data_IF_124363715208
#
_entry.id   IF_124363715208
#
_cell.length_a   1.000
_cell.length_b   1.000
_cell.length_c   1.000
_cell.angle_alpha   90.00
_cell.angle_beta   90.00
_cell.angle_gamma   90.00
#
_symmetry.space_group_name_H-M   'P 1'
#
loop_
_entity.id
_entity.type
_entity.pdbx_description
1 polymer ?
#
# COMPACT_ATOMS: atom_id res chain seq x y z
N UNK A 1 -11.03 22.02 54.12
CA UNK A 1 -11.90 22.57 53.46
C UNK A 1 -11.11 21.56 52.11
N UNK A 2 -11.89 20.71 51.55
CA UNK A 2 -11.79 19.48 50.21
C UNK A 2 -13.00 20.11 49.65
N UNK A 3 -12.51 20.24 48.17
CA UNK A 3 -13.04 20.20 46.77
C UNK A 3 -12.56 20.36 45.59
N UNK A 4 -11.97 19.42 45.00
CA UNK A 4 -12.14 18.41 43.67
C UNK A 4 -13.04 18.99 42.95
N UNK A 5 -12.87 18.59 41.34
CA UNK A 5 -13.58 18.28 40.40
C UNK A 5 -13.32 18.85 38.89
N UNK A 6 -12.36 18.14 38.38
CA UNK A 6 -12.77 17.87 36.75
C UNK A 6 -12.17 16.54 36.72
N UNK A 7 -13.10 15.38 36.38
CA UNK A 7 -11.92 13.97 36.17
C UNK A 7 -11.93 13.86 34.86
N UNK A 8 -11.00 13.80 34.42
CA UNK A 8 -11.18 13.71 32.77
C UNK A 8 -11.90 12.36 32.60
N UNK A 9 -12.93 12.25 31.76
CA UNK A 9 -14.01 10.96 31.63
C UNK A 9 -13.09 10.30 30.22
N UNK A 10 -11.77 9.97 30.27
CA UNK A 10 -11.31 9.23 29.59
C UNK A 10 -12.36 7.92 29.90
N UNK A 11 -13.13 7.38 29.02
CA UNK A 11 -13.91 5.33 28.89
C UNK A 11 -12.66 4.75 29.33
N UNK A 12 -12.74 3.91 30.52
CA UNK A 12 -11.56 2.84 30.52
C UNK A 12 -12.25 2.40 29.76
N UNK A 13 -11.52 1.03 29.10
CA UNK A 13 -12.03 0.18 28.36
C UNK A 13 -11.40 -1.45 29.36
N UNK A 14 -12.46 -2.57 29.05
CA UNK A 14 -11.21 -3.10 30.44
C UNK A 14 -10.47 -4.31 29.24
N UNK A 15 -9.66 -4.82 29.95
CA UNK A 15 -8.58 -5.35 29.48
C UNK A 15 -8.90 -6.26 28.02
N UNK A 16 -10.19 -7.43 27.73
CA UNK A 16 -10.46 -7.44 27.24
C UNK A 16 -11.14 -6.93 25.83
N UNK A 17 -11.23 -6.06 25.91
CA UNK A 17 -11.57 -5.12 25.14
C UNK A 17 -10.13 -5.20 23.95
N UNK A 18 -8.81 -5.13 24.37
CA UNK A 18 -7.53 -5.46 24.07
C UNK A 18 -7.12 -6.85 23.63
N UNK A 19 -7.75 -7.63 23.94
CA UNK A 19 -7.72 -9.54 23.44
C UNK A 19 -8.00 -9.21 21.78
N UNK A 20 -7.43 -10.19 21.27
CA UNK A 20 -8.04 -10.41 19.95
C UNK A 20 -8.89 -11.23 19.21
N UNK A 21 -9.78 -10.30 18.86
CA UNK A 21 -10.96 -10.91 18.50
C UNK A 21 -11.59 -12.59 17.96
N UNK A 22 -12.23 -13.45 18.37
CA UNK A 22 -12.55 -14.35 17.35
C UNK A 22 -13.00 -14.34 16.00
N UNK A 23 -13.16 -14.78 15.21
CA UNK A 23 -13.49 -14.69 13.91
C UNK A 23 -15.00 -14.21 14.19
N UNK A 24 -15.60 -15.07 14.99
CA UNK A 24 -17.17 -14.83 14.85
C UNK A 24 -17.19 -13.37 15.48
N UNK A 25 -16.27 -12.86 16.73
CA UNK A 25 -16.43 -11.45 17.19
C UNK A 25 -16.14 -10.21 16.33
N UNK A 26 -14.95 -10.81 15.45
CA UNK A 26 -14.50 -9.81 14.41
C UNK A 26 -15.82 -9.41 13.33
N UNK A 27 -16.65 -10.51 12.71
CA UNK A 27 -17.68 -10.05 11.79
C UNK A 27 -18.66 -9.33 12.44
N UNK A 28 -18.92 -10.02 13.34
CA UNK A 28 -19.99 -9.28 14.53
C UNK A 28 -19.99 -8.07 14.98
N UNK A 29 -18.71 -7.36 15.10
CA UNK A 29 -18.51 -6.49 15.72
C UNK A 29 -18.03 -5.21 14.38
N UNK A 30 -17.97 -6.20 13.35
CA UNK A 30 -17.64 -4.81 12.26
C UNK A 30 -19.14 -4.66 11.53
N UNK A 31 -20.02 -5.70 11.48
CA UNK A 31 -21.26 -5.91 11.14
C UNK A 31 -21.73 -4.42 12.28
N UNK A 32 -21.97 -4.82 13.03
CA UNK A 32 -22.28 -3.88 14.52
C UNK A 32 -22.40 -2.90 14.17
N UNK A 33 -21.06 -2.43 13.97
CA UNK A 33 -20.13 -0.64 13.06
C UNK A 33 -20.69 0.08 12.07
N UNK A 34 -20.64 -0.72 11.27
CA UNK A 34 -21.25 -1.03 9.64
C UNK A 34 -22.92 -0.51 10.11
N UNK A 35 -23.43 -1.19 10.72
CA UNK A 35 -24.81 -1.25 11.14
C UNK A 35 -25.12 0.18 11.69
N UNK A 36 -24.98 0.47 12.47
CA UNK A 36 -25.02 2.20 13.10
C UNK A 36 -24.25 3.38 12.32
N UNK A 37 -23.18 3.34 11.62
CA UNK A 37 -23.38 4.38 10.77
C UNK A 37 -23.57 4.15 9.47
N UNK A 38 -23.67 3.32 8.36
CA UNK A 38 -24.10 3.29 7.46
C UNK A 38 -25.43 3.23 7.22
N UNK A 39 -26.33 2.96 8.26
CA UNK A 39 -27.95 2.95 8.29
C UNK A 39 -28.20 3.75 8.68
N UNK A 40 -27.84 4.51 9.38
CA UNK A 40 -28.64 5.80 10.45
C UNK A 40 -28.28 7.07 10.14
N UNK A 41 -28.37 7.21 8.78
CA UNK A 41 -28.31 8.62 8.20
C UNK A 41 -28.40 9.85 9.10
N UNK A 42 -29.82 10.04 9.71
CA UNK A 42 -30.41 10.95 10.43
C UNK A 42 -29.31 11.14 11.49
N UNK A 43 -29.04 10.23 12.07
CA UNK A 43 -28.00 10.46 12.97
C UNK A 43 -26.57 10.97 12.65
N UNK A 44 -26.04 10.55 12.00
CA UNK A 44 -25.04 10.70 11.17
C UNK A 44 -24.89 11.10 9.51
N UNK A 45 -25.37 12.53 9.17
CA UNK A 45 -25.79 13.25 8.32
C UNK A 45 -23.98 13.58 7.46
N UNK A 46 -24.30 13.32 6.21
CA UNK A 46 -22.54 13.99 5.62
C UNK A 46 -22.77 15.31 5.88
N UNK A 47 -21.37 16.09 6.10
CA UNK A 47 -21.33 16.88 6.60
C UNK A 47 -20.01 17.64 5.43
N UNK A 48 -21.20 18.20 5.03
CA UNK A 48 -20.49 18.79 3.48
C UNK A 48 -19.44 19.84 3.81
N UNK A 49 -19.79 20.58 4.67
CA UNK A 49 -18.34 21.74 5.09
C UNK A 49 -17.51 21.22 5.52
N UNK A 50 -17.37 20.18 6.13
CA UNK A 50 -15.90 19.33 6.71
C UNK A 50 -15.60 18.80 5.73
N UNK A 51 -16.00 18.20 4.56
CA UNK A 51 -15.39 17.46 3.34
C UNK A 51 -14.63 19.12 2.91
N UNK A 52 -15.64 20.28 2.57
CA UNK A 52 -15.05 20.99 2.10
C UNK A 52 -13.89 21.74 2.68
N UNK A 53 -13.74 22.19 3.75
CA UNK A 53 -12.80 22.67 4.86
C UNK A 53 -11.54 21.46 4.97
N UNK A 54 -11.90 19.94 4.71
CA UNK A 54 -10.78 18.96 4.22
C UNK A 54 -10.45 19.18 3.09
N UNK A 55 -10.53 19.27 1.80
CA UNK A 55 -10.11 19.78 0.54
C UNK A 55 -9.30 20.71 0.50
N UNK A 56 -9.78 21.84 1.60
CA UNK A 56 -9.05 23.26 1.12
C UNK A 56 -7.79 23.59 2.08
N UNK A 57 -7.93 22.27 3.51
CA UNK A 57 -7.47 22.74 4.06
C UNK A 57 -5.54 21.60 3.68
N UNK A 58 -5.59 21.80 2.47
CA UNK A 58 -4.08 21.34 1.30
C UNK A 58 -3.43 22.80 1.74
N UNK A 59 -2.25 22.27 2.11
CA UNK A 59 -1.10 22.69 2.16
C UNK A 59 -0.24 22.60 0.77
N UNK A 60 -0.18 24.00 0.14
CA UNK A 60 0.78 24.07 -1.15
C UNK A 60 2.20 23.46 -0.72
N UNK A 61 2.42 23.82 0.34
CA UNK A 61 3.97 23.28 1.24
C UNK A 61 4.27 21.58 1.34
N UNK A 62 3.34 20.98 0.76
CA UNK A 62 2.61 19.79 1.05
C UNK A 62 3.34 19.07 -0.27
N UNK A 63 2.60 19.43 -1.05
CA UNK A 63 2.32 19.38 -2.59
C UNK A 63 3.58 19.35 -2.81
N UNK A 64 4.24 20.40 -3.16
CA UNK A 64 5.71 20.78 -3.58
C UNK A 64 6.62 20.32 -2.71
N UNK A 65 6.50 19.79 -1.24
CA UNK A 65 7.20 18.89 -0.49
C UNK A 65 7.07 17.57 -1.65
N UNK A 66 6.16 16.66 -1.75
CA UNK A 66 6.16 15.71 -1.96
C UNK A 66 6.44 15.46 -3.59
N UNK A 67 6.13 16.39 -4.28
CA UNK A 67 7.43 16.74 -6.09
C UNK A 67 8.25 16.63 -5.91
N UNK A 68 9.09 17.66 -5.17
CA UNK A 68 10.56 17.64 -4.56
C UNK A 68 11.30 16.43 -4.10
N UNK A 69 10.56 15.88 -3.69
CA UNK A 69 10.93 14.55 -3.06
C UNK A 69 10.94 13.29 -4.28
N UNK A 70 9.77 13.22 -4.79
CA UNK A 70 9.61 12.51 -6.40
C UNK A 70 11.17 12.65 -7.01
N UNK A 71 11.15 13.98 -6.98
CA UNK A 71 12.02 14.57 -7.99
C UNK A 71 13.49 13.89 -7.87
N UNK A 72 13.68 14.08 -6.35
CA UNK A 72 15.05 13.77 -5.88
C UNK A 72 15.10 12.05 -5.93
N UNK A 73 13.71 11.17 -5.62
CA UNK A 73 14.00 10.04 -5.72
C UNK A 73 14.36 9.64 -7.38
N UNK A 74 14.29 10.19 -8.41
CA UNK A 74 13.82 10.18 -10.04
C UNK A 74 15.35 10.12 -10.18
N UNK A 75 15.95 11.06 -9.92
CA UNK A 75 17.80 11.60 -9.56
C UNK A 75 18.35 10.72 -9.14
N UNK A 76 18.14 10.43 -7.94
CA UNK A 76 19.02 9.38 -6.89
C UNK A 76 18.68 7.84 -8.14
N UNK A 77 17.51 7.68 -8.58
CA UNK A 77 17.53 6.52 -9.10
C UNK A 77 18.43 6.40 -10.36
N UNK A 78 18.12 7.39 -11.39
CA UNK A 78 19.47 7.50 -12.08
C UNK A 78 21.00 7.31 -12.02
N UNK A 79 21.12 7.97 -10.84
CA UNK A 79 22.52 7.76 -10.31
C UNK A 79 23.15 6.38 -9.78
N UNK A 80 22.15 5.79 -9.11
CA UNK A 80 22.00 4.35 -8.45
C UNK A 80 22.60 3.44 -9.71
N UNK A 81 21.62 3.47 -10.89
CA UNK A 81 21.17 3.12 -11.97
C UNK A 81 22.76 3.24 -12.57
N UNK A 82 23.66 4.40 -13.21
CA UNK A 82 24.54 4.63 -13.53
C UNK A 82 25.74 3.96 -12.69
N UNK A 83 25.79 4.51 -11.78
CA UNK A 83 27.22 4.37 -10.56
C UNK A 83 27.24 2.79 -9.85
N UNK A 84 25.64 2.40 -9.96
CA UNK A 84 26.12 0.79 -8.78
C UNK A 84 25.30 -0.08 -9.79
N UNK A 85 24.13 -0.31 -10.30
CA UNK A 85 23.31 -1.41 -10.95
C UNK A 85 23.68 -1.81 -12.22
N UNK A 86 24.50 -0.58 -12.78
CA UNK A 86 25.01 -1.47 -14.30
C UNK A 86 26.45 -2.03 -14.38
N UNK A 87 27.35 -1.18 -13.61
CA UNK A 87 28.59 -1.80 -13.18
C UNK A 87 28.63 -3.10 -12.75
N UNK A 88 27.81 -3.60 -11.77
CA UNK A 88 27.20 -4.54 -11.48
C UNK A 88 26.77 -5.42 -11.88
N UNK A 89 25.69 -5.18 -12.87
CA UNK A 89 24.82 -5.97 -13.85
C UNK A 89 25.64 -6.99 -14.96
N UNK A 90 27.21 -5.87 -14.93
CA UNK A 90 27.80 -6.41 -16.03
C UNK A 90 29.42 -7.06 -15.73
N UNK A 91 29.80 -6.76 -14.22
CA UNK A 91 30.77 -7.71 -13.91
C UNK A 91 30.61 -8.95 -13.24
N UNK A 92 28.61 -8.83 -12.66
CA UNK A 92 28.18 -10.39 -12.73
C UNK A 92 28.14 -11.32 -13.95
N UNK A 93 27.92 -10.55 -15.28
CA UNK A 93 27.99 -10.99 -16.78
C UNK A 93 26.23 -11.55 -16.90
N UNK A 94 25.47 -10.77 -15.82
CA UNK A 94 23.88 -11.40 -15.71
C UNK A 94 23.12 -11.24 -17.66
N UNK A 95 22.51 -12.27 -17.72
CA UNK A 95 22.15 -12.46 -18.68
C UNK A 95 21.04 -11.41 -19.30
N UNK A 96 20.79 -10.80 -20.77
CA UNK A 96 20.45 -9.81 -21.26
C UNK A 96 19.26 -9.33 -20.33
N UNK A 97 18.08 -10.82 -20.95
CA UNK A 97 17.05 -10.54 -20.36
C UNK A 97 16.83 -10.06 -19.12
N UNK A 98 17.40 -10.36 -17.65
CA UNK A 98 17.66 -9.85 -16.51
C UNK A 98 18.43 -8.37 -16.65
N UNK A 99 19.37 -8.62 -17.27
CA UNK A 99 19.69 -7.06 -16.84
C UNK A 99 19.24 -5.68 -17.31
N UNK A 100 18.52 -6.21 -18.45
CA UNK A 100 17.15 -4.94 -18.25
C UNK A 100 16.02 -4.56 -17.30
N UNK A 101 16.06 -5.98 -16.18
CA UNK A 101 14.94 -5.07 -15.09
C UNK A 101 15.72 -4.86 -14.13
N UNK A 102 17.15 -5.83 -13.75
CA UNK A 102 18.08 -5.44 -12.75
C UNK A 102 18.18 -3.74 -12.19
N UNK A 103 18.25 -2.82 -12.64
CA UNK A 103 18.31 -1.33 -12.27
C UNK A 103 17.16 -1.52 -11.33
N UNK A 104 15.69 -1.86 -12.17
CA UNK A 104 14.71 -1.49 -11.39
C UNK A 104 14.43 -2.38 -9.92
N UNK A 105 14.88 -3.44 -10.07
CA UNK A 105 14.79 -4.69 -8.44
C UNK A 105 15.90 -3.92 -7.64
N UNK A 106 17.03 -3.74 -8.32
CA UNK A 106 18.13 -3.02 -6.97
C UNK A 106 17.52 -1.53 -6.60
N UNK A 107 16.83 -1.19 -7.30
CA UNK A 107 16.40 0.54 -6.86
C UNK A 107 15.37 0.33 -6.13
N UNK A 108 14.20 -0.38 -6.20
CA UNK A 108 13.28 -0.69 -5.53
C UNK A 108 13.58 -1.61 -4.43
N UNK A 109 14.39 -2.42 -4.00
CA UNK A 109 15.22 -3.29 -2.76
C UNK A 109 15.43 -2.03 -2.10
N UNK A 110 16.15 -1.18 -3.04
CA UNK A 110 16.95 -0.19 -1.67
C UNK A 110 16.23 0.60 -0.95
N UNK A 111 15.14 0.93 -1.87
CA UNK A 111 14.23 2.00 -1.34
C UNK A 111 12.99 1.24 -0.56
N UNK A 112 12.51 0.65 -0.43
CA UNK A 112 11.72 0.00 0.07
C UNK A 112 11.98 -0.61 1.60
N UNK A 113 13.54 -1.09 1.80
CA UNK A 113 14.42 -1.54 2.82
C UNK A 113 14.40 -0.18 3.43
N UNK A 114 14.48 0.90 2.91
CA UNK A 114 14.90 2.33 3.43
C UNK A 114 13.64 2.11 4.01
N UNK A 115 12.72 2.89 3.66
CA UNK A 115 11.02 2.78 3.41
C UNK A 115 10.61 2.26 4.73
N UNK A 116 10.38 0.91 4.47
CA UNK A 116 9.97 0.20 6.13
C UNK A 116 10.90 0.47 6.97
N UNK A 117 12.26 0.55 6.81
CA UNK A 117 13.24 0.18 8.23
C UNK A 117 12.53 1.81 8.62
N UNK A 118 11.89 3.35 8.01
CA UNK A 118 12.07 4.47 8.62
C UNK A 118 10.69 3.84 9.69
N UNK A 119 9.59 3.21 8.62
CA UNK A 119 8.32 2.97 9.10
C UNK A 119 8.45 2.02 10.74
N UNK A 120 9.24 1.12 10.61
CA UNK A 120 9.31 0.49 11.87
C UNK A 120 10.39 1.11 13.13
N UNK A 121 10.93 2.03 12.47
CA UNK A 121 11.18 3.17 13.62
C UNK A 121 10.59 3.58 13.96
N UNK A 122 9.26 4.65 13.61
CA UNK A 122 8.14 5.29 13.92
C UNK A 122 7.19 4.86 14.99
N UNK A 123 6.94 3.84 14.15
CA UNK A 123 5.72 2.70 14.66
C UNK A 123 5.83 2.27 15.90
N UNK A 124 7.25 1.20 16.05
CA UNK A 124 7.93 0.55 16.65
C UNK A 124 9.16 0.52 17.56
N UNK A 125 9.77 1.16 16.71
CA UNK A 125 11.41 1.40 17.92
C UNK A 125 11.35 2.68 18.23
N UNK A 126 10.78 3.81 18.14
CA UNK A 126 11.16 4.95 18.80
C UNK A 126 9.99 4.94 20.01
N UNK A 127 9.37 4.52 20.72
CA UNK A 127 8.60 4.06 21.78
C UNK A 127 7.88 5.59 21.62
N UNK A 128 7.57 6.39 20.71
CA UNK A 128 6.91 7.54 21.10
C UNK A 128 5.11 7.23 20.48
N UNK A 129 4.97 6.40 19.79
CA UNK A 129 3.83 5.71 19.58
C UNK A 129 3.41 4.90 20.01
N UNK A 130 1.94 4.22 19.96
CA UNK A 130 1.62 2.90 20.97
C UNK A 130 0.92 2.49 20.05
N UNK A 131 0.46 2.94 18.88
CA UNK A 131 -0.19 2.72 17.52
C UNK A 131 -0.56 1.11 17.24
N UNK A 132 0.73 0.69 17.22
CA UNK A 132 1.08 -0.76 17.14
C UNK A 132 0.22 -1.92 18.23
N UNK A 133 0.78 -1.61 19.09
CA UNK A 133 0.88 -2.62 20.68
C UNK A 133 -0.73 -1.89 21.48
N UNK A 134 -1.40 -1.25 20.91
CA UNK A 134 -2.58 -0.85 21.34
C UNK A 134 -3.41 0.05 20.30
N UNK A 135 -4.00 -0.65 18.92
CA UNK A 135 -4.74 -0.52 17.64
C UNK A 135 -5.63 0.20 18.62
N UNK A 136 -6.51 -0.06 19.16
CA UNK A 136 -8.03 -0.01 19.32
C UNK A 136 -7.63 1.55 19.81
N UNK A 137 -6.66 2.03 20.66
CA UNK A 137 -7.01 3.42 20.85
C UNK A 137 -6.16 4.62 20.15
N UNK A 138 -6.27 4.05 19.24
CA UNK A 138 -6.09 5.07 17.57
C UNK A 138 -7.35 6.22 17.95
N UNK A 139 -8.54 5.64 17.75
CA UNK A 139 -9.60 6.57 18.40
C UNK A 139 -9.64 7.20 19.22
N UNK A 140 -8.88 7.17 20.25
CA UNK A 140 -9.39 7.57 21.54
C UNK A 140 -9.28 9.06 21.96
N UNK A 141 -7.72 9.62 21.17
CA UNK A 141 -7.91 11.01 21.32
C UNK A 141 -8.72 11.93 20.18
N UNK A 142 -9.29 11.40 19.24
CA UNK A 142 -9.79 11.99 18.12
C UNK A 142 -11.03 12.56 18.43
N UNK A 143 -10.78 13.85 18.73
CA UNK A 143 -12.29 15.19 18.69
C UNK A 143 -12.23 15.68 17.18
N UNK A 144 -13.38 16.06 17.04
CA UNK A 144 -13.60 16.53 15.52
C UNK A 144 -14.45 17.98 16.68
N UNK A 145 -13.49 18.49 16.69
CA UNK A 145 -14.04 19.87 16.62
C UNK A 145 -13.37 20.98 15.77
N UNK A 146 -13.56 22.25 15.37
CA UNK A 146 -13.39 23.19 14.54
C UNK A 146 -11.39 23.71 14.16
N UNK A 147 -10.79 23.00 14.94
CA UNK A 147 -9.48 23.03 15.06
C UNK A 147 -8.88 21.02 14.22
N UNK A 148 -9.47 20.48 14.37
CA UNK A 148 -9.35 18.91 13.71
C UNK A 148 -8.37 18.96 12.87
N UNK A 149 -9.06 19.93 11.72
CA UNK A 149 -7.99 19.72 10.58
C UNK A 149 -6.56 20.56 10.27
N UNK A 150 -6.53 21.31 11.51
CA UNK A 150 -5.34 22.64 11.66
C UNK A 150 -4.51 21.67 12.22
N UNK A 151 -5.21 20.75 13.16
CA UNK A 151 -3.75 20.24 14.28
C UNK A 151 -2.30 19.55 13.58
N UNK A 152 -1.56 20.00 14.01
CA UNK A 152 0.00 19.18 13.77
C UNK A 152 0.17 17.95 13.67
N UNK A 153 0.39 17.51 12.56
CA UNK A 153 0.53 15.56 12.90
C UNK A 153 2.21 15.94 13.20
N UNK A 154 2.42 14.30 14.06
CA UNK A 154 3.71 13.92 14.41
C UNK A 154 4.86 14.37 13.28
N UNK A 155 5.67 15.33 13.33
CA UNK A 155 7.40 15.46 12.76
C UNK A 155 7.37 13.91 12.15
N UNK A 156 7.81 12.81 12.90
CA UNK A 156 8.30 11.86 12.14
C UNK A 156 6.95 10.84 11.55
N UNK A 157 5.76 11.33 11.65
CA UNK A 157 4.45 10.37 10.99
C UNK A 157 5.04 11.63 9.45
N UNK A 158 4.63 12.83 9.70
CA UNK A 158 4.70 13.70 8.36
C UNK A 158 5.94 13.10 7.61
N UNK A 159 6.90 13.20 8.25
CA UNK A 159 7.93 12.63 6.73
C UNK A 159 7.86 11.17 6.27
N UNK A 160 7.29 10.56 7.15
CA UNK A 160 6.89 9.10 6.91
C UNK A 160 5.88 9.21 5.54
N UNK A 161 5.12 9.88 5.75
CA UNK A 161 4.11 10.21 4.97
C UNK A 161 4.50 11.08 3.63
N UNK A 162 5.40 11.81 3.44
CA UNK A 162 5.87 13.17 2.54
C UNK A 162 6.98 11.82 1.75
N UNK A 163 7.71 10.95 2.45
CA UNK A 163 8.87 9.72 1.42
C UNK A 163 7.84 8.74 1.06
N UNK A 164 6.87 8.51 1.20
CA UNK A 164 5.81 7.23 1.04
C UNK A 164 5.44 8.25 -0.59
N UNK A 165 4.81 9.20 -0.37
CA UNK A 165 4.07 9.87 -1.68
C UNK A 165 4.79 10.18 -2.34
N UNK A 166 6.20 10.83 -2.27
CA UNK A 166 7.03 11.17 -3.43
C UNK A 166 7.64 10.14 -4.33
N UNK A 167 7.75 8.93 -3.54
CA UNK A 167 8.18 7.73 -3.59
C UNK A 167 7.06 6.69 -4.85
N UNK A 168 5.76 7.25 -4.20
CA UNK A 168 5.21 6.86 -5.36
C UNK A 168 4.61 7.44 -6.37
N UNK A 169 4.68 9.07 -6.34
CA UNK A 169 4.88 9.90 -7.57
C UNK A 169 6.40 9.43 -8.28
N UNK A 170 7.38 9.21 -7.64
CA UNK A 170 8.57 8.70 -8.48
C UNK A 170 8.50 7.22 -9.21
N UNK A 171 7.39 6.42 -8.71
CA UNK A 171 6.97 5.17 -9.24
C UNK A 171 6.23 5.49 -10.44
N UNK A 172 5.33 6.33 -10.50
CA UNK A 172 4.54 6.55 -11.61
C UNK A 172 5.29 7.06 -12.78
N UNK A 173 6.16 7.59 -12.44
CA UNK A 173 7.04 8.19 -13.65
C UNK A 173 8.32 7.21 -14.02
N UNK A 174 8.56 6.27 -12.74
CA UNK A 174 9.57 5.18 -12.95
C UNK A 174 8.61 4.43 -14.52
N UNK A 175 7.48 3.58 -13.92
CA UNK A 175 6.71 2.92 -14.65
C UNK A 175 6.50 3.05 -15.89
N UNK A 176 6.45 4.64 -15.86
CA UNK A 176 6.12 5.32 -17.79
C UNK A 176 6.61 5.28 -18.62
N UNK A 177 8.01 5.46 -17.99
CA UNK A 177 9.38 6.26 -18.34
C UNK A 177 10.64 5.49 -18.41
N UNK A 178 10.74 4.88 -17.29
CA UNK A 178 12.13 3.86 -17.13
C UNK A 178 12.31 2.26 -16.70
N UNK A 179 10.93 1.98 -16.59
CA UNK A 179 10.66 0.71 -16.24
C UNK A 179 10.68 -0.01 -17.33
N UNK A 180 11.00 -1.58 -17.43
CA UNK A 180 10.13 -2.25 -18.88
C UNK A 180 8.66 -2.48 -18.50
N UNK A 181 7.76 -2.34 -19.34
CA UNK A 181 6.54 -2.29 -19.58
C UNK A 181 6.22 -3.53 -19.92
N UNK A 182 5.29 -4.26 -19.23
CA UNK A 182 4.55 -5.58 -18.73
C UNK A 182 3.11 -5.62 -18.75
N UNK A 183 2.82 -6.79 -18.74
CA UNK A 183 1.15 -6.87 -18.88
C UNK A 183 0.54 -6.35 -17.67
N UNK A 184 1.33 -6.84 -16.52
CA UNK A 184 0.83 -5.99 -15.38
C UNK A 184 0.96 -4.43 -15.17
N UNK A 185 1.48 -3.96 -16.48
CA UNK A 185 2.31 -2.05 -15.82
C UNK A 185 1.15 -1.27 -15.79
N UNK A 186 -0.08 -1.50 -16.71
CA UNK A 186 -1.56 -0.77 -16.34
C UNK A 186 -1.85 -1.22 -14.94
N UNK A 187 -1.93 -2.02 -14.50
CA UNK A 187 -2.43 -2.53 -13.26
C UNK A 187 -1.65 -1.74 -12.26
N UNK A 188 -0.61 -2.24 -12.40
CA UNK A 188 0.68 -0.99 -11.02
C UNK A 188 0.19 0.39 -10.92
N UNK A 189 -0.06 1.25 -12.58
CA UNK A 189 -0.32 2.26 -12.35
C UNK A 189 -1.74 2.58 -11.64
N UNK A 190 -2.31 2.13 -12.05
CA UNK A 190 -4.01 1.97 -11.52
C UNK A 190 -3.86 1.93 -9.68
N UNK A 191 -3.22 0.85 -9.22
CA UNK A 191 -2.32 0.55 -7.66
C UNK A 191 -2.33 1.84 -7.63
N UNK A 192 -0.89 2.45 -7.97
CA UNK A 192 -0.36 3.45 -7.32
C UNK A 192 -1.47 4.36 -7.69
N UNK A 193 -1.70 4.83 -8.42
CA UNK A 193 -3.30 6.06 -8.11
C UNK A 193 -4.26 5.74 -6.87
N UNK A 194 -4.55 4.54 -6.84
CA UNK A 194 -4.92 4.08 -5.05
C UNK A 194 -4.34 4.74 -4.10
N UNK A 195 -3.07 3.76 -3.98
CA UNK A 195 -2.66 3.88 -2.66
C UNK A 195 -2.13 5.41 -2.18
N UNK A 196 -1.79 5.99 -3.39
CA UNK A 196 -1.47 7.77 -3.61
C UNK A 196 -3.23 8.19 -2.89
N UNK A 197 -4.19 7.89 -3.63
CA UNK A 197 -5.58 8.37 -2.96
C UNK A 197 -5.55 7.98 -1.61
N UNK A 198 -5.41 6.78 -1.07
CA UNK A 198 -5.72 6.33 0.37
C UNK A 198 -4.86 7.11 1.39
N UNK A 199 -3.53 7.02 0.50
CA UNK A 199 -2.52 7.92 2.13
C UNK A 199 -2.62 9.19 1.84
N UNK A 200 -3.01 9.72 0.60
CA UNK A 200 -3.45 11.41 1.16
C UNK A 200 -4.88 12.06 1.59
N UNK A 201 -5.60 10.56 1.15
CA UNK A 201 -7.03 11.23 2.51
C UNK A 201 -6.69 10.60 3.55
N UNK A 202 -6.21 9.51 4.10
CA UNK A 202 -5.55 9.12 5.66
C UNK A 202 -5.27 10.30 5.88
N UNK A 203 -4.26 11.58 5.11
CA UNK A 203 -3.26 12.34 5.63
C UNK A 203 -4.09 13.34 6.20
N UNK A 204 -5.23 14.02 5.17
CA UNK A 204 -5.78 15.06 5.25
C UNK A 204 -6.61 14.78 6.45
N UNK A 205 -7.61 13.72 6.76
CA UNK A 205 -8.67 13.16 7.53
C UNK A 205 -7.95 13.08 9.16
N UNK A 206 -6.67 13.38 9.09
CA UNK A 206 -5.56 12.84 10.52
C UNK A 206 -5.63 11.39 10.89
N UNK A 207 -6.88 10.31 10.16
CA UNK A 207 -6.18 9.12 10.37
C UNK A 207 -4.80 8.56 9.97
N UNK A 208 -3.57 9.24 10.14
CA UNK A 208 -2.17 8.78 9.94
C UNK A 208 -2.23 7.56 10.47
N UNK A 209 -2.51 7.41 11.55
CA UNK A 209 -2.30 6.09 12.94
C UNK A 209 -2.85 5.04 11.73
N UNK A 210 -3.50 4.78 11.14
CA UNK A 210 -3.63 3.97 10.64
C UNK A 210 -3.14 3.62 9.41
N UNK A 211 -2.71 4.64 8.77
CA UNK A 211 -2.25 4.74 7.16
C UNK A 211 -0.86 3.95 7.60
N UNK A 212 -0.61 4.43 9.13
CA UNK A 212 1.18 4.06 9.42
C UNK A 212 1.34 3.04 9.80
N UNK A 213 0.06 2.45 10.36
CA UNK A 213 0.04 0.44 10.50
C UNK A 213 -0.25 -0.34 9.09
N UNK A 214 -0.88 0.37 8.26
CA UNK A 214 -0.62 0.08 6.79
C UNK A 214 0.68 -0.08 6.55
N UNK A 215 1.48 1.11 6.06
CA UNK A 215 3.03 1.10 5.68
C UNK A 215 3.36 -0.25 6.31
N UNK A 216 3.81 0.26 7.46
CA UNK A 216 4.66 -0.94 7.94
C UNK A 216 4.25 -2.45 7.82
N UNK A 217 2.78 -2.86 7.76
CA UNK A 217 2.50 -4.22 7.22
C UNK A 217 2.70 -4.42 5.95
N UNK A 218 2.26 -3.79 4.71
CA UNK A 218 2.56 -4.17 3.43
C UNK A 218 3.89 -3.80 2.99
N UNK A 219 4.34 -2.67 3.69
CA UNK A 219 5.88 -2.60 2.63
C UNK A 219 6.85 -3.89 3.00
N UNK A 220 6.81 -4.42 4.13
CA UNK A 220 7.76 -5.76 3.92
C UNK A 220 7.88 -6.87 3.30
N UNK A 221 6.85 -7.20 2.46
CA UNK A 221 6.46 -7.86 1.40
C UNK A 221 7.37 -7.66 0.16
N UNK A 222 7.73 -6.14 -0.09
CA UNK A 222 7.79 -5.82 -0.94
C UNK A 222 9.29 -6.08 -0.89
N UNK A 223 10.42 -5.19 0.46
CA UNK A 223 11.48 -5.84 0.49
C UNK A 223 11.81 -7.40 0.26
N UNK A 224 10.90 -8.49 1.13
CA UNK A 224 11.81 -9.59 0.41
C UNK A 224 11.32 -9.99 -1.13
N UNK A 225 10.27 -9.36 -1.65
CA UNK A 225 9.93 -9.82 -3.58
C UNK A 225 11.29 -9.04 -4.02
N UNK A 226 11.53 -8.05 -3.45
CA UNK A 226 12.93 -6.94 -4.82
C UNK A 226 14.01 -7.95 -4.24
N UNK A 227 14.48 -8.66 -2.89
CA UNK A 227 15.10 -9.31 -2.82
C UNK A 227 15.44 -11.11 -3.51
N UNK A 228 14.16 -11.60 -3.34
CA UNK A 228 14.08 -12.45 -4.31
C UNK A 228 14.53 -11.83 -5.52
N UNK A 229 13.70 -11.53 -6.20
CA UNK A 229 13.88 -11.08 -7.92
C UNK A 229 15.54 -10.99 -8.23
N UNK A 230 16.28 -9.79 -7.12
CA UNK A 230 17.40 -9.65 -7.27
C UNK A 230 18.54 -11.41 -7.45
N UNK A 231 18.03 -12.56 -6.54
CA UNK A 231 18.77 -13.50 -6.60
C UNK A 231 17.88 -14.56 -7.84
N UNK A 232 17.00 -14.15 -8.06
CA UNK A 232 16.55 -15.03 -9.33
C UNK A 232 17.52 -14.40 -10.35
N UNK A 233 17.69 -13.33 -11.19
CA UNK A 233 18.35 -12.74 -11.77
C UNK A 233 20.11 -13.02 -11.64
N UNK A 234 20.29 -13.13 -10.74
CA UNK A 234 21.79 -13.93 -10.59
C UNK A 234 22.10 -15.38 -10.70
N UNK A 235 21.06 -16.43 -10.72
CA UNK A 235 21.08 -17.94 -10.40
C UNK A 235 21.66 -18.25 -11.38
N UNK A 236 21.22 -17.83 -12.85
CA UNK A 236 22.25 -17.82 -14.24
C UNK A 236 23.04 -17.06 -14.52
N UNK A 237 24.30 -16.94 -13.94
CA UNK A 237 25.17 -15.50 -14.03
C UNK A 237 26.60 -15.71 -14.94
N UNK A 238 27.31 -15.38 -15.80
CA UNK A 238 28.50 -15.61 -16.64
C UNK A 238 28.08 -17.26 -17.55
N UNK A 239 27.90 -17.79 -17.64
CA UNK A 239 27.41 -18.87 -18.46
C UNK A 239 27.02 -20.11 -17.98
N UNK A 240 26.90 -19.73 -15.91
CA UNK A 240 26.91 -20.73 -15.33
C UNK A 240 25.70 -20.55 -14.10
N UNK A 241 25.09 -21.48 -13.84
CA UNK A 241 24.18 -21.96 -12.86
C UNK A 241 24.73 -21.83 -11.45
N UNK A 242 24.33 -21.33 -10.34
CA UNK A 242 24.79 -20.87 -9.23
C UNK A 242 23.30 -21.30 -8.31
N UNK A 243 23.77 -22.58 -7.45
CA UNK A 243 23.10 -23.42 -7.04
C UNK A 243 22.46 -22.27 -5.76
N UNK A 244 22.74 -22.07 -5.05
CA UNK A 244 22.93 -21.00 -3.77
C UNK A 244 22.58 -19.59 -4.44
N UNK A 245 22.24 -19.02 -5.44
CA UNK A 245 20.89 -18.23 -5.34
C UNK A 245 19.91 -18.77 -6.21
N UNK A 246 19.48 -19.58 -6.85
CA UNK A 246 18.38 -20.08 -6.56
C UNK A 246 17.83 -21.06 -5.38
N UNK A 247 18.43 -21.06 -4.71
CA UNK A 247 17.92 -21.84 -2.95
C UNK A 247 17.38 -20.61 -2.63
N UNK A 248 18.39 -19.25 -2.52
CA UNK A 248 17.82 -17.84 -1.63
C UNK A 248 16.63 -17.69 -2.18
N UNK A 249 16.26 -17.84 -4.08
CA UNK A 249 15.16 -17.30 -4.54
C UNK A 249 13.99 -18.54 -3.93
N UNK A 250 14.58 -19.29 -3.78
CA UNK A 250 13.04 -20.56 -3.54
C UNK A 250 12.98 -20.24 -2.37
N UNK A 251 13.62 -19.66 -1.27
CA UNK A 251 13.27 -19.75 -0.17
C UNK A 251 13.01 -18.13 -0.05
N UNK A 252 13.43 -16.93 -0.74
CA UNK A 252 13.00 -15.54 -0.51
C UNK A 252 11.42 -15.72 -1.34
N UNK A 253 11.16 -16.50 -2.30
CA UNK A 253 9.61 -16.74 -3.20
C UNK A 253 8.70 -17.41 -1.64
N UNK A 254 8.95 -18.30 -1.17
CA UNK A 254 8.34 -18.82 -0.14
C UNK A 254 8.02 -17.95 1.25
N UNK A 255 9.49 -17.49 1.39
CA UNK A 255 9.19 -16.08 2.96
C UNK A 255 8.09 -15.03 2.34
N UNK A 256 8.26 -14.96 0.72
CA UNK A 256 7.41 -13.63 0.38
C UNK A 256 5.91 -14.06 0.62
N UNK A 257 5.63 -15.44 -0.01
CA UNK A 257 4.26 -15.60 0.07
C UNK A 257 3.84 -15.84 1.23
N UNK A 258 4.53 -16.27 2.28
CA UNK A 258 3.78 -16.61 3.73
C UNK A 258 4.00 -15.30 4.41
N UNK A 259 4.76 -14.26 4.16
CA UNK A 259 4.46 -12.65 4.82
C UNK A 259 3.72 -12.14 4.31
N UNK A 260 3.35 -12.13 2.71
CA UNK A 260 2.37 -11.17 1.95
C UNK A 260 0.68 -12.25 2.93
N UNK A 261 0.51 -12.69 2.53
CA UNK A 261 -0.12 -14.04 3.15
C UNK A 261 -0.87 -13.55 4.58
N UNK A 262 0.46 -13.65 5.56
CA UNK A 262 0.23 -13.44 7.13
C UNK A 262 0.29 -11.90 7.46
N UNK A 263 0.45 -11.12 6.40
CA UNK A 263 0.64 -9.43 6.88
C UNK A 263 -0.76 -9.27 6.03
N UNK A 264 -1.28 -9.50 5.10
CA UNK A 264 -2.61 -9.15 4.10
C UNK A 264 -3.93 -9.99 4.75
N UNK A 265 -3.71 -11.00 5.18
CA UNK A 265 -4.74 -12.15 5.73
C UNK A 265 -4.96 -12.29 6.81
N UNK A 266 -3.75 -11.46 8.01
CA UNK A 266 -3.96 -11.46 9.42
C UNK A 266 -3.44 -10.51 9.87
N UNK A 267 -2.58 -9.79 9.77
CA UNK A 267 -2.87 -8.48 10.28
C UNK A 267 -2.90 -7.45 9.84
N UNK A 268 -3.40 -7.33 8.90
CA UNK A 268 -4.19 -6.18 8.11
C UNK A 268 -5.89 -5.90 8.55
N UNK A 269 -6.50 -7.07 8.62
CA UNK A 269 -7.64 -7.56 9.34
C UNK A 269 -7.60 -7.30 10.74
N UNK A 270 -6.48 -7.64 11.66
CA UNK A 270 -6.65 -7.43 13.33
C UNK A 270 -6.34 -6.46 13.51
N UNK A 271 -5.44 -5.84 13.47
CA UNK A 271 -4.35 -4.39 13.49
C UNK A 271 -5.61 -3.64 12.15
N UNK A 272 -5.54 -3.57 11.52
CA UNK A 272 -5.97 -2.29 10.58
C UNK A 272 -7.67 -2.50 10.80
N UNK A 273 -7.82 -3.10 9.92
CA UNK A 273 -9.94 -3.16 9.62
C UNK A 273 -10.60 -3.55 11.04
N UNK A 274 -9.93 -4.05 12.07
CA UNK A 274 -10.85 -4.23 13.02
C UNK A 274 -11.01 -3.27 13.59
N UNK A 275 -9.53 -2.44 13.93
CA UNK A 275 -9.37 -1.10 14.78
C UNK A 275 -10.00 0.11 13.98
N UNK A 276 -10.35 0.26 12.84
CA UNK A 276 -10.84 0.99 12.11
C UNK A 276 -12.55 1.13 12.18
N UNK A 277 -12.97 -0.35 12.47
CA UNK A 277 -14.53 -0.52 12.61
C UNK A 277 -14.65 -0.60 14.03
N UNK A 278 -14.35 -1.34 14.81
CA UNK A 278 -14.38 -1.57 16.25
C UNK A 278 -14.01 -0.27 17.23
N UNK A 279 -12.97 0.28 16.75
CA UNK A 279 -11.95 1.51 17.73
C UNK A 279 -13.03 2.75 17.09
N UNK A 280 -13.35 3.01 15.99
CA UNK A 280 -14.16 4.35 15.56
C UNK A 280 -15.47 3.84 16.46
N UNK A 281 -16.31 2.84 16.09
CA UNK A 281 -17.93 2.19 17.26
C UNK A 281 -17.58 2.79 18.56
N UNK A 282 -16.44 2.12 18.96
CA UNK A 282 -16.01 2.47 20.78
C UNK A 282 -16.14 3.58 21.18
N UNK A 283 -15.47 4.23 20.54
CA UNK A 283 -14.92 5.58 21.18
C UNK A 283 -15.53 7.25 20.03
N UNK A 284 -16.81 6.33 19.33
CA UNK A 284 -17.47 7.76 18.64
C UNK A 284 -18.83 6.88 17.96
N UNK A 285 -19.40 6.41 18.61
CA UNK A 285 -21.18 5.86 18.85
C UNK A 285 -21.87 6.84 18.48
N UNK A 286 -21.50 8.31 19.38
CA UNK A 286 -22.01 9.12 19.99
C UNK A 286 -21.52 10.54 19.25
N UNK A 287 -20.60 10.08 18.11
CA UNK A 287 -19.82 11.35 17.97
C UNK A 287 -19.36 11.38 16.69
N UNK A 288 -20.35 11.64 15.78
CA UNK A 288 -20.45 11.95 14.53
C UNK A 288 -18.78 11.65 13.94
N UNK A 289 -18.20 10.44 13.01
CA UNK A 289 -17.19 10.02 12.89
C UNK A 289 -16.94 10.28 11.34
N UNK A 290 -16.45 11.66 11.02
CA UNK A 290 -16.21 12.17 9.86
C UNK A 290 -15.69 11.38 9.10
N UNK A 291 -16.48 11.67 7.66
CA UNK A 291 -16.19 10.37 6.41
C UNK A 291 -15.64 8.77 6.73
N UNK A 292 -15.61 8.24 8.02
CA UNK A 292 -15.41 6.96 8.26
C UNK A 292 -15.58 5.78 7.17
N UNK A 293 -16.74 5.59 7.11
CA UNK A 293 -16.98 4.68 5.78
C UNK A 293 -16.86 4.57 4.90
N UNK A 294 -16.41 6.19 4.10
CA UNK A 294 -15.42 6.24 3.10
C UNK A 294 -14.24 5.87 3.47
N UNK A 295 -13.63 6.15 4.40
CA UNK A 295 -12.00 5.91 4.38
C UNK A 295 -11.98 3.99 4.67
N UNK A 296 -12.97 2.99 5.27
CA UNK A 296 -13.33 1.84 5.34
C UNK A 296 -13.41 1.29 4.02
N UNK A 297 -14.16 1.84 3.07
CA UNK A 297 -14.61 0.98 2.04
C UNK A 297 -13.23 0.89 0.98
N UNK A 298 -12.25 2.40 1.01
CA UNK A 298 -11.07 2.02 0.10
C UNK A 298 -9.87 1.10 1.17
N UNK A 299 -10.33 0.79 2.34
CA UNK A 299 -9.36 -0.18 2.78
C UNK A 299 -10.00 -1.28 2.34
N UNK A 300 -10.93 -1.73 1.99
CA UNK A 300 -11.50 -3.15 1.82
C UNK A 300 -11.39 -3.03 0.27
N UNK A 301 -11.13 -2.00 -0.29
CA UNK A 301 -11.14 -2.38 -1.88
C UNK A 301 -9.58 -2.80 -2.28
N UNK A 302 -8.64 -2.03 -1.73
CA UNK A 302 -7.31 -2.58 -1.61
C UNK A 302 -6.86 -4.38 -1.44
N UNK A 303 -8.16 -4.40 -1.50
CA UNK A 303 -8.19 -6.43 -0.90
C UNK A 303 -9.25 -6.96 -2.07
N UNK A 304 -9.56 -6.57 -2.99
CA UNK A 304 -10.16 -7.02 -3.91
C UNK A 304 -10.16 -7.02 -5.36
N UNK A 305 -9.17 -5.85 -5.79
CA UNK A 305 -8.65 -5.55 -7.15
C UNK A 305 -7.49 -6.58 -7.91
N UNK A 306 -7.66 -7.91 -7.18
CA UNK A 306 -6.85 -8.83 -7.95
C UNK A 306 -8.03 -9.63 -8.78
N UNK A 307 -9.19 -9.47 -8.72
CA UNK A 307 -10.35 -10.41 -9.47
C UNK A 307 -10.73 -9.87 -10.92
N UNK A 308 -11.01 -7.99 -10.83
CA UNK A 308 -11.82 -8.04 -12.45
C UNK A 308 -10.97 -7.76 -13.43
N UNK A 309 -9.99 -8.30 -13.83
CA UNK A 309 -9.62 -8.63 -14.95
C UNK A 309 -8.80 -9.73 -15.62
N UNK A 310 -9.31 -10.59 -15.18
CA UNK A 310 -8.50 -12.47 -15.61
C UNK A 310 -10.23 -12.49 -16.13
N UNK A 311 -11.51 -11.64 -16.04
CA UNK A 311 -12.84 -11.64 -16.65
C UNK A 311 -12.65 -11.50 -17.79
N UNK A 312 -11.71 -10.08 -18.04
CA UNK A 312 -11.78 -9.35 -19.12
C UNK A 312 -10.75 -10.52 -20.64
N UNK A 313 -10.40 -10.44 -19.75
CA UNK A 313 -8.99 -12.26 -20.67
C UNK A 313 -9.52 -12.93 -21.53
N UNK A 314 -10.96 -13.58 -20.44
CA UNK A 314 -11.72 -14.61 -20.75
C UNK A 314 -12.59 -14.34 -21.98
N UNK A 315 -12.82 -13.27 -22.20
CA UNK A 315 -14.10 -12.98 -23.15
C UNK A 315 -13.18 -12.05 -24.32
N UNK A 316 -12.08 -11.82 -24.57
CA UNK A 316 -11.09 -11.38 -25.56
C UNK A 316 -10.47 -12.98 -26.03
N UNK A 317 -10.34 -13.97 -25.18
CA UNK A 317 -9.58 -14.84 -25.80
C UNK A 317 -10.54 -16.05 -26.71
N UNK A 318 -11.92 -15.57 -26.68
CA UNK A 318 -12.25 -16.59 -27.74
C UNK A 318 -13.32 -16.17 -28.74
N UNK A 319 -12.62 -15.22 -29.12
CA UNK A 319 -13.63 -14.59 -30.64
C UNK A 319 -12.39 -14.52 -31.60
N UNK A 320 -11.66 -15.28 -32.27
CA UNK A 320 -10.55 -15.46 -33.67
C UNK A 320 -10.38 -16.86 -34.22
N UNK A 321 -11.14 -17.56 -34.98
CA UNK A 321 -10.67 -18.51 -35.77
C UNK A 321 -12.16 -18.49 -36.99
N UNK A 322 -10.92 -17.38 -37.86
CA UNK A 322 -11.49 -17.56 -39.13
C UNK A 322 -10.26 -17.39 -40.13
N UNK A 323 -9.64 -17.88 -41.08
CA UNK A 323 -9.08 -18.41 -41.79
C UNK A 323 -9.15 -17.40 -43.37
N UNK A 324 -8.26 -17.06 -43.78
CA UNK A 324 -7.80 -16.82 -45.00
C UNK A 324 -8.00 -17.59 -46.07
N UNK A 325 -8.57 -18.34 -47.06
CA UNK A 325 -8.37 -19.19 -48.18
C UNK A 325 -7.18 -18.18 -48.87
N UNK A 326 -6.09 -18.42 -49.25
CA UNK A 326 -5.27 -18.76 -50.72
C UNK A 326 -5.43 -19.59 -51.64
N UNK A 327 -5.86 -18.77 -52.92
CA UNK A 327 -6.38 -20.13 -53.80
C UNK A 327 -4.83 -20.66 -54.77
N UNK A 328 -5.09 -21.59 -54.89
CA UNK A 328 -4.21 -22.39 -55.60
C UNK A 328 -4.63 -22.70 -56.75
N UNK A 329 -4.06 -22.34 -58.06
CA UNK A 329 -4.26 -22.44 -59.35
C UNK A 329 -3.95 -23.86 -60.11
N UNK A 330 -5.12 -24.26 -60.74
CA UNK A 330 -5.39 -25.86 -61.53
C UNK A 330 -4.69 -25.48 -62.73
N UNK A 331 -3.47 -26.92 -62.87
CA UNK A 331 -3.73 -27.26 -64.20
C UNK A 331 -3.04 -27.19 -65.72
N UNK A 332 -2.34 -28.01 -65.81
CA UNK A 332 -2.31 -28.46 -67.21
C UNK A 332 -0.77 -29.10 -67.70
N UNK A 333 -1.11 -30.38 -67.84
CA UNK A 333 -0.08 -31.26 -69.03
C UNK A 333 -0.53 -31.34 -69.92
N UNK A 334 -0.38 -30.85 -71.40
CA UNK A 334 -0.76 -31.80 -72.52
C UNK A 334 0.49 -31.30 -73.43
N UNK A 335 1.40 -32.43 -74.30
CA UNK A 335 1.62 -32.69 -75.60
C UNK A 335 3.29 -31.60 -76.05
N UNK A 336 4.02 -33.04 -76.43
CA UNK A 336 5.31 -32.88 -77.50
C UNK A 336 6.51 -32.17 -76.71
#
# INVERSE_FOLDING_TARGET
MAASGSPSNARTFPDSYYEDPTLYQFFERILISLNEFAYNGTKYPHDYQFTYHMVTSVKLTDILTVLMLGTVFTILRYIVTATVSLPLAESLNLKRGNRAKWPESVWKFLIYTGLWGYSYYVVIYSGRHNFFQKPLDIFKDIVFDEGYLTRPIPVDVYWMYALQLGFYVHSIYGTVYMDVWRKDSYMMLFHHGLTIFLLEFSFLMKYYKIGALVLLIHDLSDVILELTKLNIYMKDRAGRHWPLHEWMANIGFLAFTVSWAWFRLFWFPLKVLYTSHWGVYVYHKDKDPKMFLFFNTMLFKEVDDTREFDERDSENGSGGHGSPKRSEGEKRSHAD
#
